data_IF_844011133091
#
_entry.id   IF_844011133091
#
_cell.length_a   1.000
_cell.length_b   1.000
_cell.length_c   1.000
_cell.angle_alpha   90.00
_cell.angle_beta   90.00
_cell.angle_gamma   90.00
#
_symmetry.space_group_name_H-M   'P 1'
#
loop_
_entity.id
_entity.type
_entity.pdbx_description
1 polymer ?
#
# COMPACT_ATOMS: atom_id res chain seq x y z
N UNK A 1 6.13 34.46 -19.36
CA UNK A 1 6.01 33.07 -18.78
C UNK A 1 6.82 32.23 -18.69
N UNK A 2 7.35 32.24 -17.55
CA UNK A 2 8.07 30.90 -17.11
C UNK A 2 7.70 30.05 -16.11
N UNK A 3 7.59 28.76 -16.24
CA UNK A 3 6.53 27.93 -15.53
C UNK A 3 8.01 27.20 -15.05
N UNK A 4 8.02 27.88 -13.62
CA UNK A 4 9.31 27.16 -13.02
C UNK A 4 9.00 25.28 -12.55
N UNK A 5 9.16 24.58 -13.31
CA UNK A 5 9.39 23.46 -13.14
C UNK A 5 9.35 23.06 -11.60
N UNK A 6 8.44 22.96 -10.38
CA UNK A 6 9.05 22.22 -8.94
C UNK A 6 9.06 20.98 -9.39
N UNK A 7 10.82 21.19 -9.54
CA UNK A 7 11.64 19.59 -9.05
C UNK A 7 11.65 19.44 -7.18
N UNK A 8 10.25 18.76 -6.93
CA UNK A 8 10.15 18.19 -5.93
C UNK A 8 11.35 17.78 -4.80
N UNK A 9 12.16 18.28 -3.77
CA UNK A 9 13.13 17.68 -3.55
C UNK A 9 13.11 16.24 -3.71
N UNK A 10 13.93 15.16 -4.13
CA UNK A 10 14.08 14.30 -4.15
C UNK A 10 14.46 13.63 -2.94
N UNK A 11 13.04 12.52 -2.07
CA UNK A 11 13.48 12.05 -1.21
C UNK A 11 14.54 11.26 -0.36
N UNK A 12 15.27 11.68 0.82
CA UNK A 12 16.22 10.82 0.84
C UNK A 12 16.12 9.72 0.80
N UNK A 13 17.32 8.52 1.19
CA UNK A 13 17.10 7.31 1.59
C UNK A 13 16.39 7.10 2.65
N UNK A 14 16.84 7.35 3.93
CA UNK A 14 15.67 7.15 5.19
C UNK A 14 14.60 7.49 5.05
N UNK A 15 14.12 8.28 4.56
CA UNK A 15 12.73 8.61 4.34
C UNK A 15 12.12 8.16 3.03
N UNK A 16 13.10 6.66 2.07
CA UNK A 16 12.22 5.85 1.18
C UNK A 16 12.35 4.47 2.31
N UNK A 17 13.10 4.11 2.76
CA UNK A 17 13.19 3.22 4.21
C UNK A 17 11.96 3.34 4.75
N UNK A 18 11.81 4.20 5.52
CA UNK A 18 10.37 4.50 5.82
C UNK A 18 8.94 4.46 5.48
N UNK A 19 8.91 4.30 4.36
CA UNK A 19 7.84 4.10 3.50
C UNK A 19 7.46 2.84 3.31
N UNK A 20 8.72 2.89 3.15
CA UNK A 20 8.70 1.07 2.58
C UNK A 20 8.26 0.08 4.17
N UNK A 21 9.18 0.61 5.24
CA UNK A 21 8.70 0.04 6.58
C UNK A 21 7.48 -0.23 6.38
N UNK A 22 6.79 1.31 6.85
CA UNK A 22 5.23 1.63 6.65
C UNK A 22 4.49 0.68 6.27
N UNK A 23 4.46 0.48 4.53
CA UNK A 23 3.29 -0.24 3.87
C UNK A 23 3.59 -1.70 3.83
N UNK A 24 5.22 -1.77 4.76
CA UNK A 24 5.18 -3.80 5.35
C UNK A 24 4.68 -3.62 6.16
N UNK A 25 4.38 -2.80 7.61
CA UNK A 25 3.46 -2.82 8.22
C UNK A 25 2.15 -2.91 8.35
N UNK A 26 1.68 -2.05 7.38
CA UNK A 26 0.42 -1.68 6.98
C UNK A 26 -0.10 -3.62 6.33
N UNK A 27 0.42 -3.91 5.14
CA UNK A 27 0.57 -4.74 4.44
C UNK A 27 0.02 -6.25 5.48
N UNK A 28 0.95 -6.06 6.59
CA UNK A 28 0.91 -7.36 7.72
C UNK A 28 -0.55 -6.99 8.21
N UNK A 29 -0.38 -6.14 8.67
CA UNK A 29 -1.77 -5.56 9.76
C UNK A 29 -3.18 -6.12 8.53
N UNK A 30 -3.03 -5.06 7.57
CA UNK A 30 -3.96 -5.86 6.81
C UNK A 30 -4.39 -7.71 6.33
N UNK A 31 -3.34 -8.26 6.22
CA UNK A 31 -3.63 -9.23 5.66
C UNK A 31 -3.74 -10.41 7.18
N UNK A 32 -4.16 -9.32 8.17
CA UNK A 32 -4.53 -10.20 9.47
C UNK A 32 -3.18 -10.90 10.56
N UNK A 33 -1.72 -10.65 10.08
CA UNK A 33 -0.69 -11.44 10.62
C UNK A 33 -0.35 -10.53 12.02
N UNK A 34 0.17 -11.52 13.37
CA UNK A 34 0.42 -10.75 14.20
C UNK A 34 2.00 -10.47 14.04
N UNK A 35 2.64 -9.87 14.93
CA UNK A 35 4.13 -9.34 14.51
C UNK A 35 4.63 -11.13 14.71
N UNK A 36 4.56 -11.53 15.70
CA UNK A 36 4.97 -13.01 15.80
C UNK A 36 4.69 -13.86 14.82
N UNK A 37 4.32 -13.94 14.14
CA UNK A 37 3.66 -14.52 13.24
C UNK A 37 4.58 -14.48 12.24
N UNK A 38 5.12 -13.62 11.53
CA UNK A 38 5.87 -13.44 10.61
C UNK A 38 7.23 -13.00 11.41
N UNK A 39 7.57 -12.94 12.64
CA UNK A 39 8.45 -13.10 12.96
C UNK A 39 9.18 -14.37 13.02
N UNK A 40 8.27 -15.55 13.33
CA UNK A 40 8.54 -16.84 12.78
C UNK A 40 8.96 -17.19 11.52
N UNK A 41 8.57 -17.00 10.54
CA UNK A 41 8.55 -16.89 8.92
C UNK A 41 10.13 -16.48 8.75
N UNK A 42 10.54 -15.34 9.78
CA UNK A 42 11.93 -14.67 9.13
C UNK A 42 13.21 -15.17 10.64
N UNK A 43 12.80 -16.55 11.46
CA UNK A 43 13.55 -16.71 12.12
C UNK A 43 13.93 -15.90 13.00
N UNK A 44 13.34 -14.71 13.66
CA UNK A 44 13.22 -13.61 14.43
C UNK A 44 12.88 -13.80 15.70
N UNK A 45 12.99 -13.28 16.58
CA UNK A 45 12.36 -12.92 17.55
C UNK A 45 11.53 -12.18 17.45
N UNK A 46 10.11 -12.18 18.50
CA UNK A 46 9.37 -10.57 18.11
C UNK A 46 9.30 -9.52 18.21
N UNK A 47 10.64 -9.29 19.56
CA UNK A 47 11.53 -8.06 19.99
C UNK A 47 12.20 -7.37 18.93
N UNK A 48 12.96 -8.09 17.60
CA UNK A 48 13.45 -8.08 16.68
C UNK A 48 12.71 -7.83 15.68
N UNK A 49 12.28 -8.51 15.14
CA UNK A 49 10.82 -8.24 14.35
C UNK A 49 10.08 -6.82 14.98
N UNK A 50 10.04 -6.16 15.60
CA UNK A 50 9.03 -4.50 16.24
C UNK A 50 10.15 -3.66 16.15
N UNK A 51 11.62 -3.87 16.30
CA UNK A 51 13.07 -3.42 15.82
C UNK A 51 12.49 -3.04 14.43
N UNK A 52 12.49 -3.90 13.62
CA UNK A 52 12.47 -4.00 12.28
C UNK A 52 11.47 -2.70 11.41
N UNK A 53 10.59 -2.99 11.93
CA UNK A 53 9.10 -2.18 11.43
C UNK A 53 9.29 -1.21 12.16
N UNK A 54 9.46 -0.66 13.38
CA UNK A 54 9.70 0.72 13.66
C UNK A 54 11.35 1.68 13.29
N UNK A 55 11.76 0.77 12.21
CA UNK A 55 13.34 0.83 11.94
C UNK A 55 14.67 1.22 13.08
N UNK A 56 14.03 0.81 14.36
CA UNK A 56 15.48 0.53 14.97
C UNK A 56 16.25 -0.04 14.45
N UNK A 57 16.47 -1.17 13.46
CA UNK A 57 17.21 -2.18 13.24
C UNK A 57 17.04 -2.70 11.29
N UNK A 58 18.07 -1.90 10.68
CA UNK A 58 17.72 -2.33 8.98
C UNK A 58 17.49 -3.90 8.87
N UNK A 59 16.67 -3.86 7.83
CA UNK A 59 16.37 -5.34 7.22
C UNK A 59 17.21 -5.89 6.78
N UNK A 60 17.95 -6.56 6.62
CA UNK A 60 18.21 -7.25 4.99
C UNK A 60 17.43 -7.53 4.12
N UNK A 61 18.04 -7.70 2.56
CA UNK A 61 17.16 -7.82 1.55
C UNK A 61 16.91 -9.29 1.38
N UNK A 62 17.44 -10.05 2.12
CA UNK A 62 17.16 -11.70 2.80
C UNK A 62 15.40 -11.56 3.61
N UNK A 63 15.74 -10.68 4.54
CA UNK A 63 14.30 -10.68 5.34
C UNK A 63 13.06 -10.07 4.78
N UNK A 64 13.58 -8.54 3.77
CA UNK A 64 12.53 -8.43 2.97
C UNK A 64 11.95 -8.96 1.96
N UNK A 65 12.46 -10.03 1.15
CA UNK A 65 12.18 -11.03 0.58
C UNK A 65 11.19 -11.55 1.21
N UNK A 66 11.14 -12.57 1.98
CA UNK A 66 10.38 -13.08 2.98
C UNK A 66 9.34 -12.46 3.09
N UNK A 67 9.42 -11.21 3.78
CA UNK A 67 8.12 -10.40 4.18
C UNK A 67 6.90 -10.16 3.42
N UNK A 68 7.97 -9.77 1.85
CA UNK A 68 6.99 -10.09 0.56
C UNK A 68 6.27 -10.93 0.61
N UNK A 69 7.26 -12.01 0.83
CA UNK A 69 6.19 -13.87 0.50
C UNK A 69 4.86 -14.18 1.42
N UNK A 70 5.35 -14.13 2.51
CA UNK A 70 4.72 -14.02 3.65
C UNK A 70 3.43 -13.02 3.75
N UNK A 71 3.43 -11.85 3.44
CA UNK A 71 2.34 -11.30 2.94
C UNK A 71 1.57 -10.59 1.58
N UNK A 72 2.35 -11.73 0.69
CA UNK A 72 1.67 -12.10 -0.92
C UNK A 72 2.07 -10.65 -1.20
N UNK A 73 3.03 -9.92 -1.33
CA UNK A 73 3.47 -8.42 -1.90
C UNK A 73 4.49 -8.72 -2.82
N UNK A 74 4.31 -7.61 -3.90
CA UNK A 74 5.22 -8.09 -4.88
C UNK A 74 5.86 -6.79 -4.52
N UNK A 75 7.46 -7.41 -4.58
CA UNK A 75 8.46 -6.54 -3.85
C UNK A 75 8.98 -5.31 -4.56
N UNK A 76 8.60 -5.29 -6.13
CA UNK A 76 8.83 -4.13 -7.13
C UNK A 76 8.21 -2.87 -7.10
N UNK A 77 6.94 -3.44 -6.94
CA UNK A 77 5.47 -2.63 -6.75
C UNK A 77 6.19 -1.95 -4.72
N UNK A 78 6.75 -2.62 -4.00
CA UNK A 78 6.76 -2.15 -2.64
C UNK A 78 7.82 -0.86 -2.61
N UNK A 79 8.86 -1.33 -3.17
CA UNK A 79 10.08 -0.23 -3.91
C UNK A 79 9.99 0.66 -4.68
N UNK A 80 8.95 1.17 -4.58
CA UNK A 80 8.36 2.05 -5.58
C UNK A 80 8.89 2.28 -7.05
N UNK A 81 8.51 1.05 -7.63
CA UNK A 81 8.34 0.78 -9.02
C UNK A 81 7.18 1.89 -9.47
N UNK A 82 6.92 2.67 -10.27
CA UNK A 82 6.32 3.79 -9.93
C UNK A 82 4.70 3.16 -10.67
N UNK A 83 3.64 3.26 -9.81
CA UNK A 83 2.35 2.61 -10.19
C UNK A 83 2.59 3.24 -11.51
N UNK A 84 2.21 2.67 -12.05
CA UNK A 84 2.04 2.87 -14.22
C UNK A 84 1.46 3.78 -14.05
N UNK A 85 1.76 5.10 -14.84
CA UNK A 85 1.00 6.07 -14.84
C UNK A 85 -0.51 6.12 -15.16
N UNK A 86 -0.72 5.36 -16.30
CA UNK A 86 -1.45 4.07 -16.56
C UNK A 86 -2.49 3.32 -15.62
N UNK A 87 -1.80 2.63 -14.76
CA UNK A 87 -2.65 1.84 -13.57
C UNK A 87 -3.54 2.54 -12.50
N UNK A 88 -2.60 3.64 -12.46
CA UNK A 88 -3.10 4.74 -11.56
C UNK A 88 -4.38 5.57 -12.05
N UNK A 89 -4.44 6.14 -13.29
CA UNK A 89 -5.70 6.67 -14.48
C UNK A 89 -6.91 5.84 -14.51
N UNK A 90 -6.13 4.21 -14.34
CA UNK A 90 -7.49 2.86 -14.31
C UNK A 90 -8.07 2.97 -13.22
N UNK A 91 -7.34 2.79 -12.33
CA UNK A 91 -7.87 2.95 -10.88
C UNK A 91 -8.71 4.03 -10.64
N UNK A 92 -8.39 5.64 -11.04
CA UNK A 92 -9.19 6.50 -10.92
C UNK A 92 -10.86 6.50 -11.47
N UNK A 93 -10.77 6.20 -12.87
CA UNK A 93 -11.52 5.80 -13.54
C UNK A 93 -12.22 4.80 -13.28
N UNK A 94 -11.86 3.97 -12.25
CA UNK A 94 -12.53 2.84 -12.18
C UNK A 94 -13.83 3.03 -10.54
N UNK A 95 -12.77 3.39 -9.85
CA UNK A 95 -13.33 4.08 -8.53
C UNK A 95 -15.09 5.29 -8.97
N UNK A 96 -14.31 6.29 -10.32
CA UNK A 96 -15.49 7.03 -10.56
C UNK A 96 -16.59 6.17 -10.99
N UNK A 97 -16.78 5.14 -11.94
CA UNK A 97 -17.46 4.18 -12.82
C UNK A 97 -18.41 4.09 -11.27
N UNK A 98 -18.00 3.26 -10.49
CA UNK A 98 -18.59 2.73 -9.45
C UNK A 98 -18.92 3.47 -8.80
N UNK A 99 -18.91 4.98 -8.17
CA UNK A 99 -19.85 5.40 -7.64
C UNK A 99 -21.02 6.61 -8.74
N UNK A 100 -20.73 6.40 -9.95
CA UNK A 100 -21.86 6.99 -10.66
C UNK A 100 -22.86 5.54 -10.90
N UNK A 101 -22.48 4.30 -11.08
CA UNK A 101 -23.50 3.14 -10.81
C UNK A 101 -24.09 3.37 -9.81
N UNK A 102 -23.38 3.34 -8.21
CA UNK A 102 -24.02 3.56 -6.95
C UNK A 102 -25.20 4.77 -6.86
N UNK A 103 -24.81 5.63 -7.95
CA UNK A 103 -26.22 6.89 -7.92
C UNK A 103 -27.13 6.46 -8.82
N UNK A 104 -26.66 5.66 -9.90
CA UNK A 104 -27.89 5.37 -10.95
C UNK A 104 -28.93 4.63 -10.27
N UNK A 105 -27.99 3.30 -9.33
CA UNK A 105 -28.97 2.34 -8.26
C UNK A 105 -29.56 2.85 -7.55
N UNK A 106 -29.21 4.13 -7.03
CA UNK A 106 -29.96 4.98 -6.08
C UNK A 106 -31.41 5.57 -6.50
N UNK A 107 -31.00 5.95 -7.78
CA UNK A 107 -32.17 6.53 -8.54
C UNK A 107 -33.32 5.59 -9.13
N UNK A 108 -32.67 4.52 -9.89
CA UNK A 108 -33.37 3.61 -10.07
C UNK A 108 -34.27 3.03 -8.91
N UNK A 109 -33.70 2.60 -7.82
CA UNK A 109 -34.64 2.28 -6.37
C UNK A 109 -35.30 3.30 -5.59
N UNK A 110 -35.17 4.83 -5.96
CA UNK A 110 -36.38 5.25 -5.88
C UNK A 110 -37.59 5.75 -6.57
N UNK A 111 -37.19 5.20 -7.86
CA UNK A 111 -38.37 5.55 -8.90
C UNK A 111 -39.76 4.42 -8.78
N UNK A 112 -39.21 3.27 -8.25
CA UNK A 112 -40.47 2.31 -7.66
C UNK A 112 -41.18 2.69 -6.22
N UNK A 113 -41.01 3.80 -5.92
CA UNK A 113 -41.55 4.66 -4.77
C UNK A 113 -42.55 5.32 -5.23
N UNK A 114 -42.53 6.12 -6.55
CA UNK A 114 -43.58 6.90 -7.11
C UNK A 114 -44.67 6.35 -8.08
N UNK A 115 -44.95 5.07 -7.77
CA UNK A 115 -45.27 4.48 -8.96
C UNK A 115 -46.60 3.87 -8.33
N UNK A 116 -47.25 4.02 -7.58
CA UNK A 116 -48.16 3.83 -5.80
C UNK A 116 -49.11 4.90 -5.70
#
# INVERSE_FOLDING_TARGET
>A
MQSMSKHSKSKTVDERLAEIRERLSDARRLSGLTQTAIAEAMELSNSQYSRLESGGTEMTLRQFLIACEEMNLNPAALLGADEEVAVKDLRARLSATETKLAAIHRVLGKKDVWET
#
